data_IF_322498366763
#
_entry.id   IF_322498366763
#
_cell.length_a   1.000
_cell.length_b   1.000
_cell.length_c   1.000
_cell.angle_alpha   90.00
_cell.angle_beta   90.00
_cell.angle_gamma   90.00
#
_symmetry.space_group_name_H-M   'P 1'
#
loop_
_entity.id
_entity.type
_entity.pdbx_description
1 polymer ?
#
# COMPACT_ATOMS: atom_id res chain seq x y z
N UNK A 1 24.23 -22.80 53.57
CA UNK A 1 24.10 -24.14 52.81
C UNK A 1 22.56 -23.95 51.86
N UNK A 2 22.33 -24.08 50.64
CA UNK A 2 21.59 -23.38 49.46
C UNK A 2 19.98 -22.59 50.08
N UNK A 3 19.25 -21.36 49.21
CA UNK A 3 18.56 -21.49 47.72
C UNK A 3 19.25 -20.77 46.78
N UNK A 4 19.35 -21.52 45.89
CA UNK A 4 18.37 -21.25 44.45
C UNK A 4 17.30 -20.76 44.63
N UNK A 5 18.02 -19.67 43.52
CA UNK A 5 17.14 -18.34 42.34
C UNK A 5 18.09 -18.56 41.57
N UNK A 6 17.19 -19.58 40.45
CA UNK A 6 17.93 -19.48 39.41
C UNK A 6 16.19 -19.24 38.30
N UNK A 7 16.37 -18.81 37.01
CA UNK A 7 15.42 -18.09 36.27
C UNK A 7 14.33 -17.56 37.06
N UNK A 8 14.05 -16.14 36.00
CA UNK A 8 13.36 -15.19 35.84
C UNK A 8 13.98 -13.73 35.76
N UNK A 9 14.77 -13.83 35.00
CA UNK A 9 14.95 -12.47 34.45
C UNK A 9 14.85 -12.53 32.60
N UNK A 10 14.10 -13.63 32.34
CA UNK A 10 14.46 -13.84 31.16
C UNK A 10 13.06 -13.58 29.86
N UNK A 11 11.82 -13.33 30.80
CA UNK A 11 10.63 -13.49 30.37
C UNK A 11 10.08 -12.16 31.09
N UNK A 12 10.47 -11.01 29.87
CA UNK A 12 9.70 -9.73 29.54
C UNK A 12 9.99 -9.53 28.50
N UNK A 13 9.60 -10.19 27.31
CA UNK A 13 8.61 -10.30 26.72
C UNK A 13 7.92 -8.82 26.86
N UNK A 14 8.28 -8.34 25.52
CA UNK A 14 7.59 -8.22 24.21
C UNK A 14 6.26 -7.58 24.68
N UNK A 15 5.86 -6.24 24.79
CA UNK A 15 5.30 -5.55 25.30
C UNK A 15 4.95 -3.89 25.40
N UNK A 16 6.32 -3.40 24.48
CA UNK A 16 5.84 -1.68 24.38
C UNK A 16 6.65 -1.71 23.34
N UNK A 17 5.94 -2.21 21.96
CA UNK A 17 5.86 -1.00 20.67
C UNK A 17 4.51 -1.06 20.44
N UNK A 18 3.98 -0.25 21.18
CA UNK A 18 2.51 -0.10 20.59
C UNK A 18 2.01 1.61 20.94
N UNK A 19 1.92 2.07 19.76
CA UNK A 19 1.12 3.77 19.44
C UNK A 19 1.81 4.87 19.74
N UNK A 20 2.94 5.08 18.98
CA UNK A 20 2.80 6.45 18.50
C UNK A 20 3.10 6.72 16.77
N UNK A 21 1.86 6.30 16.33
CA UNK A 21 2.04 6.69 14.38
C UNK A 21 1.38 8.05 14.96
N UNK A 22 2.46 8.84 14.67
CA UNK A 22 2.27 10.45 14.50
C UNK A 22 1.46 10.64 13.06
N UNK A 23 0.08 10.77 13.74
CA UNK A 23 -1.05 10.86 12.39
C UNK A 23 -0.44 13.17 11.86
N UNK A 24 0.70 12.80 11.44
CA UNK A 24 0.56 13.93 10.38
C UNK A 24 0.32 13.69 8.73
N UNK A 25 -0.39 13.18 8.21
CA UNK A 25 -0.89 12.66 7.10
C UNK A 25 -1.84 14.35 7.08
N UNK A 26 -1.52 14.78 5.85
CA UNK A 26 -1.70 16.56 5.52
C UNK A 26 -3.69 15.75 5.33
N UNK A 27 -4.70 16.99 5.87
CA UNK A 27 -5.50 16.61 5.65
C UNK A 27 -5.95 16.59 3.63
N UNK A 28 -6.80 15.66 3.32
CA UNK A 28 -7.35 15.44 1.67
C UNK A 28 -7.94 16.89 1.49
N UNK A 29 -7.73 16.81 0.12
CA UNK A 29 -8.86 18.02 -0.22
C UNK A 29 -9.45 17.95 -1.40
N UNK A 30 -11.02 18.21 -1.26
CA UNK A 30 -11.73 18.08 -1.92
C UNK A 30 -11.17 18.99 -3.51
N UNK A 31 -12.27 18.83 -4.68
CA UNK A 31 -11.85 19.50 -5.70
C UNK A 31 -12.12 21.26 -5.58
N UNK A 32 -12.88 21.48 -4.60
CA UNK A 32 -12.99 22.72 -3.70
C UNK A 32 -12.42 23.10 -2.91
N UNK A 33 -10.87 22.66 -2.28
CA UNK A 33 -9.85 23.27 -1.36
C UNK A 33 -10.61 22.31 -0.15
N UNK A 34 -12.03 22.14 0.15
CA UNK A 34 -12.34 21.93 1.51
C UNK A 34 -11.66 20.56 1.82
N UNK A 35 -11.54 20.68 3.37
CA UNK A 35 -10.72 19.65 4.26
C UNK A 35 -11.60 18.82 4.02
N UNK A 36 -11.40 17.14 3.51
CA UNK A 36 -12.13 15.98 4.02
C UNK A 36 -12.13 15.24 4.98
N UNK A 37 -12.55 15.39 5.65
CA UNK A 37 -12.40 14.84 7.21
C UNK A 37 -12.38 13.13 6.91
N UNK A 38 -11.49 12.08 7.25
CA UNK A 38 -11.48 10.71 6.97
C UNK A 38 -12.93 10.61 7.96
N UNK A 39 -13.78 10.07 6.67
CA UNK A 39 -14.95 9.70 7.48
C UNK A 39 -14.48 7.86 7.54
N UNK A 40 -15.27 7.70 9.43
CA UNK A 40 -15.07 7.03 9.95
C UNK A 40 -15.70 5.90 8.98
N UNK A 41 -15.94 5.06 8.07
CA UNK A 41 -15.98 4.03 7.10
C UNK A 41 -15.71 2.64 7.64
N UNK A 42 -16.15 1.72 7.45
CA UNK A 42 -15.18 0.46 7.66
C UNK A 42 -14.23 0.25 6.57
N UNK A 43 -12.91 0.34 6.87
CA UNK A 43 -11.78 0.49 6.35
C UNK A 43 -11.06 -1.19 6.79
N UNK A 44 -10.37 -1.97 5.94
CA UNK A 44 -9.60 -2.82 6.13
C UNK A 44 -8.59 -2.22 5.62
N UNK A 45 -7.47 -2.29 6.58
CA UNK A 45 -5.93 -2.49 6.34
C UNK A 45 -5.07 -3.77 6.32
N UNK A 46 -4.20 -3.58 5.61
CA UNK A 46 -3.83 -4.75 5.16
C UNK A 46 -1.94 -4.20 5.27
N UNK A 47 -1.02 -4.88 5.96
CA UNK A 47 0.34 -4.85 6.07
C UNK A 47 1.04 -5.19 5.15
N UNK A 48 2.02 -5.02 5.53
CA UNK A 48 3.21 -4.86 4.23
C UNK A 48 3.31 -6.26 4.67
N UNK A 49 3.37 -7.38 5.18
CA UNK A 49 3.46 -8.46 5.81
C UNK A 49 2.29 -9.12 4.96
N UNK A 50 1.04 -8.76 5.44
CA UNK A 50 -0.10 -9.46 4.73
C UNK A 50 -0.18 -9.84 2.90
N UNK A 51 0.48 -8.61 2.41
CA UNK A 51 0.64 -8.16 1.23
C UNK A 51 1.77 -8.88 0.30
N UNK A 52 3.06 -9.54 1.51
CA UNK A 52 4.51 -9.92 0.75
C UNK A 52 5.15 -8.74 0.68
N UNK A 53 4.48 -7.64 0.40
CA UNK A 53 5.44 -6.06 0.36
C UNK A 53 6.05 -5.90 1.28
N UNK A 54 6.86 -6.89 2.13
CA UNK A 54 7.22 -5.90 3.64
C UNK A 54 8.97 -5.99 3.03
N UNK A 55 9.42 -4.81 2.55
CA UNK A 55 10.95 -4.82 2.25
C UNK A 55 11.17 -5.62 0.57
N UNK A 56 9.97 -5.49 -0.54
CA UNK A 56 10.22 -6.27 -1.75
C UNK A 56 11.49 -6.20 -2.45
N UNK A 57 12.12 -6.55 -3.15
CA UNK A 57 13.28 -6.52 -3.63
C UNK A 57 12.94 -5.75 -5.62
N UNK A 58 13.32 -4.45 -5.52
CA UNK A 58 13.03 -3.82 -6.54
C UNK A 58 14.44 -3.59 -7.37
N UNK A 59 14.55 -4.31 -8.40
CA UNK A 59 15.55 -4.94 -9.60
C UNK A 59 15.60 -3.61 -10.33
N UNK A 60 16.91 -3.56 -11.21
CA UNK A 60 17.81 -2.03 -11.50
C UNK A 60 16.57 -2.32 -12.98
N UNK A 61 15.72 -1.67 -13.26
CA UNK A 61 15.12 -1.34 -14.36
C UNK A 61 14.19 -2.59 -14.93
N UNK A 62 13.09 -3.43 -13.57
CA UNK A 62 12.39 -4.05 -13.64
C UNK A 62 11.49 -3.79 -13.07
N UNK A 63 10.49 -5.05 -13.06
CA UNK A 63 8.87 -5.03 -11.82
C UNK A 63 9.62 -5.74 -10.68
N UNK A 64 9.05 -5.22 -9.65
CA UNK A 64 8.96 -6.14 -7.90
C UNK A 64 7.77 -7.66 -8.67
N UNK A 65 7.88 -8.33 -7.90
CA UNK A 65 6.92 -9.30 -7.93
C UNK A 65 5.59 -8.53 -7.39
N UNK A 66 4.17 -9.39 -7.73
CA UNK A 66 2.73 -8.66 -7.38
C UNK A 66 2.86 -8.59 -5.81
N UNK A 67 2.23 -8.24 -5.77
CA UNK A 67 1.52 -8.50 -4.28
C UNK A 67 0.55 -9.25 -3.70
N UNK A 68 -0.06 -9.78 -2.57
CA UNK A 68 -0.53 -10.78 -2.83
C UNK A 68 -2.46 -10.07 -3.45
N UNK A 69 -3.40 -11.12 -3.57
CA UNK A 69 -4.29 -10.71 -4.26
C UNK A 69 -5.46 -10.10 -3.11
N UNK A 70 -5.84 -8.72 -3.37
CA UNK A 70 -7.18 -8.27 -2.38
C UNK A 70 -8.31 -8.36 -2.98
N UNK A 71 -9.37 -8.62 -2.35
CA UNK A 71 -10.70 -8.91 -2.80
C UNK A 71 -11.13 -7.45 -2.59
N UNK A 72 -12.02 -6.64 -4.28
CA UNK A 72 -12.17 -5.02 -4.14
C UNK A 72 -13.58 -5.05 -4.44
N UNK A 73 -14.53 -6.41 -4.54
CA UNK A 73 -16.01 -6.44 -4.81
C UNK A 73 -16.63 -5.62 -4.31
N UNK A 74 -16.72 -4.96 -3.02
CA UNK A 74 -17.46 -4.08 -2.82
C UNK A 74 -17.02 -2.55 -2.83
N UNK A 75 -15.18 -2.98 -2.60
CA UNK A 75 -14.29 -1.09 -2.61
C UNK A 75 -14.79 0.32 -3.16
N UNK A 76 -15.03 1.26 -2.57
CA UNK A 76 -15.53 2.24 -2.94
C UNK A 76 -14.07 3.24 -3.29
N UNK A 77 -13.47 3.05 -2.20
CA UNK A 77 -12.15 3.88 -2.50
C UNK A 77 -10.64 2.95 -1.61
N UNK A 78 -9.39 3.10 -2.20
CA UNK A 78 -8.63 2.55 -2.04
C UNK A 78 -7.34 3.42 -1.73
N UNK A 79 -6.44 3.12 -0.97
CA UNK A 79 -5.22 3.52 -0.69
C UNK A 79 -3.86 2.94 -0.61
N UNK A 80 -3.50 3.20 -1.94
CA UNK A 80 -2.11 2.58 -1.78
C UNK A 80 -0.86 3.18 -1.48
N UNK A 81 -0.19 2.70 0.02
CA UNK A 81 0.99 3.35 0.76
C UNK A 81 2.43 2.88 -0.08
N UNK A 82 2.77 3.19 -0.90
CA UNK A 82 3.88 2.73 -1.59
C UNK A 82 5.72 3.62 -0.87
N UNK A 83 6.09 2.77 -0.29
CA UNK A 83 7.60 3.48 0.49
C UNK A 83 8.66 2.87 -0.56
N UNK A 84 9.50 3.02 -1.65
CA UNK A 84 10.31 2.54 -2.00
C UNK A 84 11.68 3.51 -1.86
N UNK A 85 12.90 3.15 -2.64
CA UNK A 85 14.21 3.57 -2.23
C UNK A 85 14.48 3.84 -3.85
N UNK A 86 13.87 3.74 -4.88
CA UNK A 86 14.03 4.63 -6.06
C UNK A 86 12.13 5.00 -7.00
N UNK A 87 12.88 6.00 -7.57
CA UNK A 87 11.40 6.40 -8.37
C UNK A 87 11.09 5.15 -9.19
N UNK A 88 9.51 4.98 -8.95
CA UNK A 88 8.92 3.88 -9.33
C UNK A 88 7.55 4.45 -10.26
N UNK A 89 7.39 3.61 -11.35
CA UNK A 89 5.81 3.51 -11.97
C UNK A 89 4.95 2.31 -11.23
N UNK A 90 3.92 2.69 -10.42
CA UNK A 90 2.54 1.83 -9.79
C UNK A 90 2.01 0.96 -10.96
N UNK A 91 1.91 -0.44 -10.97
CA UNK A 91 1.10 -0.96 -11.71
C UNK A 91 -0.05 -1.79 -10.98
N UNK A 92 -1.38 -1.91 -11.49
CA UNK A 92 -2.20 -2.36 -10.28
C UNK A 92 -2.39 -3.62 -11.76
N UNK A 93 -2.80 -4.92 -10.94
CA UNK A 93 -3.52 -6.11 -11.70
C UNK A 93 -4.56 -6.30 -11.29
N UNK A 94 -5.49 -6.33 -12.50
CA UNK A 94 -7.26 -6.38 -12.06
C UNK A 94 -7.81 -8.09 -12.20
N UNK A 95 -8.34 -8.47 -11.82
CA UNK A 95 -8.21 -10.09 -11.90
C UNK A 95 -9.95 -10.26 -12.37
N UNK A 96 -10.38 -11.62 -13.75
CA UNK A 96 -11.33 -11.87 -13.50
C UNK A 96 -12.58 -12.37 -12.63
N UNK A 97 -13.58 -13.08 -12.80
CA UNK A 97 -14.47 -13.17 -11.67
C UNK A 97 -13.95 -14.44 -11.41
N UNK A 98 -13.05 -15.16 -11.68
CA UNK A 98 -12.77 -16.39 -11.32
C UNK A 98 -11.50 -15.81 -9.88
N UNK A 99 -11.39 -14.61 -9.67
CA UNK A 99 -10.01 -14.11 -8.61
C UNK A 99 -9.05 -14.74 -8.72
N UNK A 100 -8.47 -15.40 -9.85
CA UNK A 100 -7.10 -15.68 -10.21
C UNK A 100 -6.22 -15.45 -11.62
N UNK A 101 -7.38 -15.58 -12.64
CA UNK A 101 -6.57 -14.65 -13.68
C UNK A 101 -7.01 -13.77 -14.00
N UNK A 102 -5.88 -12.95 -14.45
CA UNK A 102 -5.51 -11.36 -14.48
C UNK A 102 -6.39 -11.28 -15.63
N UNK A 103 -7.12 -10.03 -15.65
CA UNK A 103 -8.16 -9.36 -16.52
C UNK A 103 -7.07 -8.47 -17.44
N UNK A 104 -6.44 -7.67 -16.67
CA UNK A 104 -5.37 -6.64 -17.42
C UNK A 104 -4.73 -6.12 -15.99
N UNK A 105 -3.62 -5.54 -16.35
CA UNK A 105 -2.14 -4.55 -15.80
C UNK A 105 -2.23 -3.16 -16.35
N UNK A 106 -2.76 -2.60 -15.53
CA UNK A 106 -2.75 -0.91 -15.79
C UNK A 106 -1.36 -0.35 -14.80
N UNK A 107 -0.83 0.84 -15.25
CA UNK A 107 -0.06 1.80 -14.57
C UNK A 107 -1.13 2.60 -14.21
N UNK A 108 -0.89 3.02 -13.03
CA UNK A 108 -1.58 3.93 -11.92
C UNK A 108 -1.33 4.97 -11.95
N UNK A 109 -0.14 5.28 -11.76
CA UNK A 109 1.18 6.65 -11.36
C UNK A 109 2.54 5.69 -11.82
N UNK A 110 2.85 7.25 -12.88
CA UNK A 110 4.70 6.72 -13.38
C UNK A 110 5.14 8.23 -12.82
N UNK A 111 6.12 7.68 -12.48
CA UNK A 111 7.16 8.81 -12.06
C UNK A 111 7.24 8.60 -10.00
N UNK A 112 6.66 7.91 -9.97
CA UNK A 112 6.37 8.20 -7.93
C UNK A 112 7.92 8.65 -7.55
N UNK A 113 8.22 9.77 -6.78
CA UNK A 113 8.92 10.16 -6.06
C UNK A 113 9.40 8.49 -4.91
N UNK A 114 11.12 8.68 -5.04
CA UNK A 114 11.35 8.09 -3.52
C UNK A 114 10.67 7.94 -2.14
N UNK A 115 10.64 7.31 -1.41
CA UNK A 115 10.29 7.49 -0.16
C UNK A 115 8.82 7.50 0.01
N UNK A 116 8.27 7.79 0.72
CA UNK A 116 6.82 7.33 1.22
C UNK A 116 5.70 7.85 0.47
N UNK A 117 5.19 7.71 -0.70
CA UNK A 117 3.94 8.44 -1.34
C UNK A 117 2.78 7.24 -0.56
N UNK A 118 1.48 8.25 -1.66
CA UNK A 118 0.36 7.52 -1.66
C UNK A 118 -0.36 7.65 -2.60
N UNK A 119 -1.26 6.89 -3.36
CA UNK A 119 -1.87 6.71 -4.49
C UNK A 119 -3.37 6.14 -4.07
N UNK A 120 -4.25 7.11 -4.23
CA UNK A 120 -5.83 7.39 -4.09
C UNK A 120 -6.40 6.61 -5.28
N UNK A 121 -7.19 5.95 -5.22
CA UNK A 121 -8.63 5.07 -6.34
C UNK A 121 -9.95 5.62 -5.81
N UNK A 122 -11.04 5.98 -6.26
CA UNK A 122 -11.97 5.95 -5.52
C UNK A 122 -13.28 5.56 -6.90
N UNK A 123 -14.56 5.17 -6.58
CA UNK A 123 -15.48 4.89 -7.80
C UNK A 123 -16.17 6.46 -7.63
N UNK A 124 -16.03 7.57 -6.85
CA UNK A 124 -16.68 8.63 -7.16
C UNK A 124 -15.65 9.94 -7.11
N UNK A 125 -14.33 9.66 -7.02
CA UNK A 125 -13.90 10.68 -6.97
C UNK A 125 -12.55 10.51 -8.02
N UNK A 126 -11.65 11.31 -8.42
CA UNK A 126 -10.86 11.01 -9.82
C UNK A 126 -9.36 10.57 -8.82
N UNK A 127 -9.13 9.40 -9.63
CA UNK A 127 -7.42 9.06 -8.67
C UNK A 127 -6.67 10.51 -8.52
N UNK A 128 -5.71 10.20 -7.08
CA UNK A 128 -5.54 11.08 -7.14
C UNK A 128 -3.59 10.67 -6.18
N UNK A 129 -2.34 11.23 -6.51
CA UNK A 129 -1.40 10.53 -5.89
C UNK A 129 -0.28 12.17 -5.18
N UNK A 130 -0.18 11.60 -3.81
CA UNK A 130 1.24 12.31 -3.39
C UNK A 130 2.49 12.96 -4.32
N UNK A 131 2.56 12.23 -5.11
CA UNK A 131 3.52 12.57 -6.14
C UNK A 131 3.51 11.50 -7.44
N UNK A 132 4.46 11.87 -8.81
CA UNK A 132 4.02 11.64 -9.54
C UNK A 132 3.15 12.01 -10.70
N UNK A 133 2.58 11.25 -12.06
CA UNK A 133 1.27 11.76 -12.76
C UNK A 133 0.58 10.08 -12.74
N UNK A 134 -0.62 11.12 -12.18
CA UNK A 134 -1.67 9.87 -11.92
C UNK A 134 -2.55 9.42 -13.55
N UNK A 135 -2.73 8.05 -13.54
CA UNK A 135 -3.53 8.07 -14.93
C UNK A 135 -4.96 6.98 -14.32
N UNK A 136 -6.29 7.46 -15.08
CA UNK A 136 -7.24 6.82 -14.61
C UNK A 136 -7.88 5.61 -15.49
N UNK A 137 -6.73 4.66 -15.34
CA UNK A 137 -7.38 3.29 -16.25
C UNK A 137 -7.90 2.35 -15.19
N UNK A 138 -8.04 2.46 -14.32
CA UNK A 138 -8.70 1.99 -13.25
C UNK A 138 -9.20 2.59 -12.21
N UNK A 139 -10.69 1.68 -11.98
CA UNK A 139 -11.90 2.28 -11.51
C UNK A 139 -12.70 1.24 -10.87
N UNK A 140 -12.92 1.77 -9.71
CA UNK A 140 -13.64 0.99 -8.58
C UNK A 140 -14.90 0.55 -8.83
N UNK A 141 -15.94 -0.38 -8.15
CA UNK A 141 -15.38 -1.49 -7.85
C UNK A 141 -14.82 -2.33 -8.73
N UNK A 142 -13.40 -3.73 -8.43
CA UNK A 142 -13.24 -4.40 -8.63
C UNK A 142 -13.53 -5.94 -8.33
N UNK A 143 -12.95 -6.84 -9.37
CA UNK A 143 -13.50 -8.27 -8.51
C UNK A 143 -12.28 -8.65 -7.22
N UNK A 144 -11.03 -7.93 -7.55
CA UNK A 144 -9.74 -8.24 -7.07
C UNK A 144 -8.30 -7.63 -7.59
N UNK A 145 -7.63 -6.75 -6.70
CA UNK A 145 -6.55 -6.58 -6.98
C UNK A 145 -5.14 -6.71 -6.50
N UNK A 146 -3.92 -6.85 -7.51
CA UNK A 146 -2.71 -7.03 -7.01
C UNK A 146 -1.94 -5.89 -7.40
N UNK A 147 -0.65 -5.32 -6.79
CA UNK A 147 0.35 -4.14 -7.46
C UNK A 147 1.31 -4.69 -7.41
N UNK A 148 2.32 -3.75 -7.90
CA UNK A 148 3.66 -4.08 -8.39
C UNK A 148 4.36 -2.93 -8.96
N UNK A 149 5.41 -2.45 -8.66
CA UNK A 149 6.32 -1.49 -8.97
C UNK A 149 7.22 -1.45 -10.01
N UNK A 150 7.11 -0.99 -11.05
CA UNK A 150 8.24 -0.95 -12.25
C UNK A 150 9.21 0.16 -11.63
N UNK A 151 10.53 -0.37 -11.51
CA UNK A 151 11.62 0.46 -11.18
C UNK A 151 12.11 1.56 -12.78
N UNK A 152 12.09 2.38 -13.25
CA UNK A 152 12.92 2.81 -13.83
C UNK A 152 13.79 3.42 -14.30
N UNK A 153 14.97 2.90 -13.07
CA UNK A 153 15.98 3.52 -12.54
C UNK A 153 17.05 2.33 -12.65
N UNK A 154 18.17 2.85 -13.12
CA UNK A 154 19.28 1.75 -13.36
C UNK A 154 19.99 0.73 -11.87
N UNK A 155 19.17 1.63 -10.84
CA UNK A 155 20.10 1.28 -9.80
C UNK A 155 19.01 0.35 -9.01
N UNK A 156 19.45 -1.26 -8.24
CA UNK A 156 18.30 -1.84 -7.51
C UNK A 156 17.60 -0.74 -6.24
N UNK A 157 17.09 -1.43 -5.81
CA UNK A 157 16.10 -0.66 -4.07
C UNK A 157 15.04 -1.78 -3.47
N UNK A 158 14.56 -1.31 -3.22
CA UNK A 158 13.36 -2.16 -1.97
C UNK A 158 12.08 -1.29 -2.07
N UNK A 159 11.31 -1.61 -1.72
CA UNK A 159 9.76 -1.36 -1.86
C UNK A 159 9.22 -1.82 -0.84
N UNK A 160 8.26 -0.92 0.25
CA UNK A 160 7.56 -1.66 1.50
C UNK A 160 6.33 -0.92 1.45
N UNK A 161 5.10 -1.90 1.32
CA UNK A 161 3.74 -1.50 0.88
C UNK A 161 2.76 -1.29 1.71
N UNK A 162 2.13 -0.54 2.11
CA UNK A 162 0.46 -1.20 2.68
C UNK A 162 -0.67 -0.58 2.00
N UNK A 163 -1.97 -1.07 2.04
CA UNK A 163 -3.28 -1.14 1.43
C UNK A 163 -4.06 -1.31 2.54
N UNK A 164 -4.96 0.54 1.86
CA UNK A 164 -5.98 0.33 2.77
C UNK A 164 -7.18 0.40 1.92
N UNK A 165 -8.04 -0.27 2.08
CA UNK A 165 -9.56 -0.42 1.54
C UNK A 165 -10.59 0.48 2.07
N UNK A 166 -11.45 1.07 1.55
CA UNK A 166 -12.68 1.42 1.93
C UNK A 166 -13.69 1.16 1.32
N UNK A 167 -15.08 0.47 1.93
CA UNK A 167 -16.73 0.02 1.56
C UNK A 167 -17.50 1.54 1.84
#
# INVERSE_FOLDING_TARGET
MKPRILALAGIAVLATFALSQSTNVPPDFDKNGRTVTPRPLPHVIYSPADLAHSAVTLPASGTTAASAVVNMSAVTKSTLYVNCSQIVNVQVNTYKEDGVTIDGTYTVVTNLPAGAQQVYIASELAPNSTGGTVSTNVRLPQRAFSFQEVNTTASAGTCTDRLIVGY
#
